data_IF_828626535665
#
_entry.id   IF_828626535665
#
_cell.length_a   1.000
_cell.length_b   1.000
_cell.length_c   1.000
_cell.angle_alpha   90.00
_cell.angle_beta   90.00
_cell.angle_gamma   90.00
#
_symmetry.space_group_name_H-M   'P 1'
#
loop_
_entity.id
_entity.type
_entity.pdbx_description
1 polymer ?
#
# COMPACT_ATOMS: atom_id res chain seq x y z
N UNK A 1 -37.94 10.76 -15.24
CA UNK A 1 -36.59 10.81 -14.97
C UNK A 1 -36.58 10.49 -13.66
N UNK A 2 -35.59 9.63 -13.54
CA UNK A 2 -34.78 8.94 -12.09
C UNK A 2 -33.53 9.85 -11.88
N UNK A 3 -32.90 10.26 -11.56
CA UNK A 3 -31.58 10.56 -11.77
C UNK A 3 -31.21 10.12 -10.51
N UNK A 4 -30.03 9.11 -10.27
CA UNK A 4 -29.30 8.28 -9.20
C UNK A 4 -28.65 9.02 -8.43
N UNK A 5 -29.07 8.79 -7.13
CA UNK A 5 -28.32 9.49 -6.22
C UNK A 5 -26.36 10.08 -6.85
N UNK A 6 -26.65 11.21 -6.99
CA UNK A 6 -25.01 12.00 -7.37
C UNK A 6 -24.21 11.29 -6.25
N UNK A 7 -23.36 10.29 -6.55
CA UNK A 7 -22.15 9.81 -6.26
C UNK A 7 -20.94 10.79 -6.02
N UNK A 8 -20.94 11.65 -5.17
CA UNK A 8 -19.89 13.05 -4.93
C UNK A 8 -18.59 11.94 -5.08
N UNK A 9 -18.00 12.74 -6.13
CA UNK A 9 -16.67 12.12 -6.42
C UNK A 9 -15.55 12.32 -5.70
N UNK A 10 -15.12 11.65 -5.16
CA UNK A 10 -14.21 11.68 -4.16
C UNK A 10 -12.99 11.43 -4.82
N UNK A 11 -11.90 12.40 -4.37
CA UNK A 11 -10.53 11.95 -4.93
C UNK A 11 -9.92 10.95 -3.96
N UNK A 12 -9.06 10.13 -5.08
CA UNK A 12 -8.23 9.17 -4.60
C UNK A 12 -7.73 9.51 -3.51
N UNK A 13 -7.05 10.40 -3.10
CA UNK A 13 -6.03 10.87 -1.99
C UNK A 13 -7.23 10.54 -0.81
N UNK A 14 -8.63 10.97 -0.19
CA UNK A 14 -9.14 11.15 0.22
C UNK A 14 -9.72 9.80 0.82
N UNK A 15 -10.15 9.15 -0.60
CA UNK A 15 -10.81 7.76 -0.06
C UNK A 15 -10.03 7.26 0.32
N UNK A 16 -8.18 7.03 0.17
CA UNK A 16 -7.30 6.19 0.83
C UNK A 16 -7.35 6.67 2.25
N UNK A 17 -7.18 7.83 2.58
CA UNK A 17 -7.32 8.53 3.93
C UNK A 17 -8.44 8.26 4.71
N UNK A 18 -9.45 8.34 4.39
CA UNK A 18 -10.29 7.99 4.87
C UNK A 18 -10.70 6.10 5.37
N UNK A 19 -10.13 5.04 4.43
CA UNK A 19 -9.90 3.78 4.33
C UNK A 19 -8.68 3.73 5.57
N UNK A 20 -7.74 4.46 5.49
CA UNK A 20 -7.26 4.09 6.75
C UNK A 20 -7.29 4.11 8.06
N UNK A 21 -7.83 5.80 7.99
CA UNK A 21 -8.61 5.77 9.21
C UNK A 21 -9.43 4.63 10.00
N UNK A 22 -10.43 4.52 9.24
CA UNK A 22 -10.99 3.38 9.69
C UNK A 22 -10.35 1.87 10.06
N UNK A 23 -9.12 1.52 9.31
CA UNK A 23 -8.51 0.19 9.29
C UNK A 23 -7.65 0.95 10.84
N UNK A 24 -7.19 1.82 10.70
CA UNK A 24 -6.48 2.07 12.14
C UNK A 24 -6.90 2.13 13.67
N UNK A 25 -8.67 1.55 13.13
CA UNK A 25 -9.29 1.36 14.61
C UNK A 25 -8.75 0.06 15.27
N UNK A 26 -8.24 -0.85 14.70
CA UNK A 26 -7.67 -1.88 14.84
C UNK A 26 -8.49 -3.52 15.17
N UNK A 27 -9.47 -3.15 14.37
CA UNK A 27 -10.46 -4.07 14.08
C UNK A 27 -10.19 -4.55 12.74
N UNK A 28 -10.44 -6.03 12.70
CA UNK A 28 -10.89 -6.83 11.57
C UNK A 28 -11.86 -6.27 10.85
N UNK A 29 -11.85 -5.86 9.43
CA UNK A 29 -13.70 -5.40 8.86
C UNK A 29 -13.82 -6.05 7.49
N UNK A 30 -14.92 -6.58 7.06
CA UNK A 30 -15.11 -6.79 5.58
C UNK A 30 -15.11 -5.33 4.98
N UNK A 31 -14.94 -5.78 3.47
CA UNK A 31 -15.04 -4.56 2.45
C UNK A 31 -16.27 -3.82 2.27
N UNK A 32 -17.30 -4.54 2.89
CA UNK A 32 -18.55 -3.82 3.25
C UNK A 32 -18.81 -3.16 4.43
N UNK A 33 -18.40 -3.51 5.46
CA UNK A 33 -18.26 -3.05 6.73
C UNK A 33 -17.24 -1.24 5.99
N UNK A 34 -16.46 -1.17 5.96
CA UNK A 34 -15.19 -0.48 5.67
C UNK A 34 -16.23 0.26 4.48
N UNK A 35 -17.01 -0.14 3.72
CA UNK A 35 -17.55 0.75 2.62
C UNK A 35 -19.14 1.79 3.06
N UNK A 36 -19.49 1.25 4.19
CA UNK A 36 -20.41 1.64 5.41
C UNK A 36 -20.02 3.18 6.18
N UNK A 37 -18.66 2.50 6.74
CA UNK A 37 -17.93 3.31 7.62
C UNK A 37 -17.48 4.60 7.21
N UNK A 38 -16.75 4.65 5.81
CA UNK A 38 -16.25 5.62 5.30
C UNK A 38 -17.00 6.58 4.43
N UNK A 39 -18.40 5.65 3.97
CA UNK A 39 -19.46 6.34 3.19
C UNK A 39 -18.65 6.00 1.65
N UNK A 40 -17.73 5.76 0.95
CA UNK A 40 -17.78 5.03 -0.08
C UNK A 40 -17.80 3.90 -0.87
N UNK A 41 -18.65 3.95 -2.08
CA UNK A 41 -18.72 2.58 -2.46
C UNK A 41 -18.04 1.69 -2.46
N UNK A 42 -17.74 0.42 -2.31
CA UNK A 42 -17.91 -0.67 -2.03
C UNK A 42 -16.39 -0.88 -3.40
N UNK A 43 -16.46 -0.74 -4.39
CA UNK A 43 -15.63 -0.77 -5.83
C UNK A 43 -14.75 0.24 -5.44
N UNK A 44 -15.12 1.28 -5.15
CA UNK A 44 -13.82 2.45 -4.38
C UNK A 44 -12.74 2.04 -3.10
N UNK A 45 -13.29 1.26 -2.20
CA UNK A 45 -12.81 0.24 -1.20
C UNK A 45 -12.06 -0.53 -1.66
N UNK A 46 -12.49 -1.36 -2.88
CA UNK A 46 -11.83 -2.57 -2.98
C UNK A 46 -10.50 -1.85 -3.77
N UNK A 47 -10.45 -1.08 -5.11
CA UNK A 47 -9.59 -0.23 -5.52
C UNK A 47 -8.00 0.21 -4.44
N UNK A 48 -9.13 0.90 -3.28
CA UNK A 48 -8.28 1.55 -2.43
C UNK A 48 -7.45 0.32 -1.82
N UNK A 49 -7.99 -0.77 -1.56
CA UNK A 49 -7.09 -2.02 -0.78
C UNK A 49 -6.22 -2.26 -1.34
N UNK A 50 -6.59 -2.65 -2.86
CA UNK A 50 -5.30 -3.02 -3.69
C UNK A 50 -4.49 -2.19 -3.78
N UNK A 51 -4.81 -1.03 -4.06
CA UNK A 51 -3.89 -0.01 -4.45
C UNK A 51 -2.56 0.27 -2.98
N UNK A 52 -3.41 -0.02 -1.67
CA UNK A 52 -2.91 -0.13 -0.35
C UNK A 52 -1.89 -1.23 -0.36
N UNK A 53 -2.42 -2.62 -0.81
CA UNK A 53 -1.49 -3.48 -0.89
C UNK A 53 -0.52 -3.91 -1.77
N UNK A 54 -0.73 -3.26 -2.65
CA UNK A 54 0.38 -3.19 -4.15
C UNK A 54 1.71 -2.32 -3.46
N UNK A 55 1.21 -1.06 -2.57
CA UNK A 55 2.15 -0.10 -2.19
C UNK A 55 3.19 -0.77 -0.95
N UNK A 56 2.49 -1.67 -0.03
CA UNK A 56 2.94 -2.32 0.79
C UNK A 56 4.07 -3.76 0.75
N UNK A 57 3.53 -4.07 -0.83
CA UNK A 57 4.20 -4.99 -1.26
C UNK A 57 5.49 -4.57 -1.77
N UNK A 58 5.47 -3.43 -2.29
CA UNK A 58 6.57 -2.62 -2.59
C UNK A 58 7.75 -2.06 -1.82
N UNK A 59 6.56 -1.54 -0.83
CA UNK A 59 7.95 -0.75 0.30
C UNK A 59 8.28 -1.72 1.20
N UNK A 60 7.72 -3.46 1.25
CA UNK A 60 8.53 -4.08 2.14
C UNK A 60 9.88 -4.34 1.68
N UNK A 61 10.42 -4.35 0.55
CA UNK A 61 11.66 -4.36 0.02
C UNK A 61 12.13 -2.88 -0.11
N UNK A 62 11.54 -2.44 -1.02
CA UNK A 62 12.45 -1.02 -1.19
C UNK A 62 11.96 -0.25 0.11
N UNK A 63 12.79 0.95 0.43
CA UNK A 63 12.90 2.29 1.40
C UNK A 63 11.96 3.47 0.52
N UNK A 64 11.15 3.91 0.34
CA UNK A 64 11.09 5.24 -0.81
C UNK A 64 11.82 6.43 0.51
N UNK A 65 12.49 7.44 -0.20
CA UNK A 65 12.95 8.45 0.24
C UNK A 65 12.95 9.70 -0.69
N UNK A 66 12.66 10.87 0.41
CA UNK A 66 12.75 11.95 -0.55
C UNK A 66 13.62 13.24 0.06
N UNK A 67 14.70 13.96 -0.34
CA UNK A 67 15.60 14.15 -0.17
C UNK A 67 15.50 15.74 -0.79
N UNK A 68 15.28 16.94 0.19
CA UNK A 68 15.20 18.16 -0.36
C UNK A 68 16.55 18.78 -0.88
N UNK A 69 16.83 19.13 -2.01
CA UNK A 69 18.08 19.63 -2.98
C UNK A 69 17.62 20.95 -3.52
N UNK A 70 18.23 22.20 -2.42
CA UNK A 70 17.96 23.78 -2.55
C UNK A 70 16.18 23.87 -2.64
N UNK A 71 15.87 24.26 -3.80
CA UNK A 71 14.06 24.40 -4.38
C UNK A 71 13.37 23.15 -4.86
N UNK A 72 14.17 22.22 -5.13
CA UNK A 72 13.64 20.53 -5.76
C UNK A 72 13.62 19.63 -4.01
N UNK A 73 12.91 18.83 -4.92
CA UNK A 73 13.25 17.14 -4.26
C UNK A 73 13.33 16.44 -4.73
N UNK A 74 14.50 15.32 -4.36
CA UNK A 74 15.25 14.16 -5.28
C UNK A 74 14.18 12.76 -4.27
N UNK A 75 13.33 11.94 -5.14
CA UNK A 75 12.75 11.12 -4.85
C UNK A 75 12.85 9.61 -5.28
N UNK A 76 13.44 8.72 -4.70
CA UNK A 76 14.50 7.52 -4.60
C UNK A 76 13.77 6.37 -4.10
N UNK A 77 13.25 5.50 -4.71
CA UNK A 77 13.32 3.82 -4.18
C UNK A 77 14.57 3.12 -4.17
N UNK A 78 14.99 2.89 -2.83
CA UNK A 78 16.58 1.89 -2.44
C UNK A 78 16.21 0.65 -1.48
N UNK A 79 16.47 -0.24 -2.19
CA UNK A 79 16.60 -1.65 -1.21
C UNK A 79 16.84 -1.84 0.06
N UNK A 80 16.20 -1.95 0.97
CA UNK A 80 16.43 -2.46 2.42
C UNK A 80 17.40 -3.77 2.11
N UNK A 81 18.72 -2.92 2.91
CA UNK A 81 19.34 -3.61 2.93
C UNK A 81 19.65 -4.99 4.00
N UNK A 82 18.60 -5.08 4.64
CA UNK A 82 18.13 -6.01 5.67
C UNK A 82 17.50 -7.48 4.88
N UNK A 83 17.12 -7.21 4.08
CA UNK A 83 15.96 -8.25 2.84
C UNK A 83 17.01 -8.16 1.90
N UNK A 84 17.71 -7.57 1.55
CA UNK A 84 18.58 -8.04 0.54
C UNK A 84 19.68 -9.07 1.40
N UNK A 85 20.41 -8.68 2.33
CA UNK A 85 21.14 -9.79 2.94
C UNK A 85 20.76 -11.11 2.99
N UNK A 86 19.33 -10.85 3.91
CA UNK A 86 18.52 -12.15 3.87
C UNK A 86 18.23 -13.35 2.54
N UNK A 87 18.15 -12.67 1.47
CA UNK A 87 17.81 -12.76 0.01
C UNK A 87 19.38 -13.57 -0.67
N UNK A 88 20.19 -12.93 -0.19
CA UNK A 88 21.74 -13.39 -0.44
C UNK A 88 22.19 -14.36 0.16
N UNK A 89 22.00 -14.59 1.39
CA UNK A 89 22.44 -15.65 2.61
C UNK A 89 21.32 -17.27 2.49
N UNK A 90 20.00 -16.71 1.91
CA UNK A 90 18.92 -17.95 1.45
C UNK A 90 19.84 -18.39 -0.25
N UNK A 91 20.18 -17.72 -1.08
CA UNK A 91 20.70 -18.14 -1.99
C UNK A 91 21.66 -18.78 -1.50
N UNK A 92 23.13 -18.63 -1.09
CA UNK A 92 23.96 -18.78 -0.11
C UNK A 92 24.17 -20.42 0.16
N UNK A 93 22.89 -20.90 1.07
CA UNK A 93 22.33 -21.83 1.75
C UNK A 93 21.93 -23.19 0.50
N UNK A 94 21.19 -22.61 -0.58
CA UNK A 94 21.01 -23.36 -1.58
C UNK A 94 22.00 -23.94 -2.10
N UNK A 95 22.81 -23.04 -2.78
CA UNK A 95 24.24 -23.28 -3.37
C UNK A 95 24.78 -24.33 -2.67
N UNK A 96 25.15 -24.21 -1.23
CA UNK A 96 25.78 -25.51 -0.06
C UNK A 96 25.30 -26.35 0.04
N UNK A 97 23.79 -26.39 -0.55
CA UNK A 97 22.75 -28.03 -0.25
C UNK A 97 23.41 -28.97 -1.34
N UNK A 98 23.36 -28.23 -2.78
CA UNK A 98 23.27 -28.80 -4.03
C UNK A 98 25.09 -29.58 -4.40
N UNK A 99 25.69 -29.28 -3.78
CA UNK A 99 27.48 -29.50 -4.01
C UNK A 99 28.05 -30.51 -3.08
N UNK A 100 26.70 -31.25 -2.61
CA UNK A 100 27.21 -33.05 -1.77
C UNK A 100 26.43 -34.23 -3.07
#
# INVERSE_FOLDING_TARGET
MQNGPDVSRVGIPDAVSKVLRVLSEGASFSVSELARKTGLNRRTVDKVLDMVLEVQKTLSFKKLTKKKFGRSYAVKLRERTRKAKEFISDAGKRLMRNGD
#
